data_IF_403038311551
#
_entry.id   IF_403038311551
#
_cell.length_a   1.000
_cell.length_b   1.000
_cell.length_c   1.000
_cell.angle_alpha   90.00
_cell.angle_beta   90.00
_cell.angle_gamma   90.00
#
_symmetry.space_group_name_H-M   'P 1'
#
loop_
_entity.id
_entity.type
_entity.pdbx_description
1 polymer ?
#
# COMPACT_ATOMS: atom_id res chain seq x y z
N UNK A 1 36.16 18.08 -23.32
CA UNK A 1 34.84 17.60 -23.14
C UNK A 1 34.88 17.86 -21.40
N UNK A 2 34.87 18.69 -20.72
CA UNK A 2 34.53 18.75 -19.49
C UNK A 2 33.57 18.41 -19.34
N UNK A 3 32.91 17.58 -18.25
CA UNK A 3 31.53 17.55 -17.63
C UNK A 3 31.18 18.46 -16.98
N UNK A 4 29.82 19.14 -17.21
CA UNK A 4 29.33 20.46 -16.30
C UNK A 4 29.86 20.14 -15.13
N UNK A 5 29.99 21.03 -13.91
CA UNK A 5 29.96 20.84 -12.38
C UNK A 5 28.24 20.33 -12.40
N UNK A 6 28.37 19.31 -11.40
CA UNK A 6 27.26 18.55 -10.56
C UNK A 6 26.38 19.80 -10.42
N UNK A 7 25.08 19.87 -10.85
CA UNK A 7 23.76 20.18 -10.30
C UNK A 7 23.95 20.82 -9.24
N UNK A 8 23.06 22.28 -9.27
CA UNK A 8 22.22 22.93 -8.11
C UNK A 8 22.00 21.89 -7.38
N UNK A 9 21.88 22.17 -6.03
CA UNK A 9 21.44 21.42 -4.49
C UNK A 9 20.22 21.58 -5.20
N UNK A 10 19.24 20.24 -5.82
CA UNK A 10 18.04 19.73 -5.77
C UNK A 10 17.46 20.28 -4.04
N UNK A 11 16.61 21.23 -3.63
CA UNK A 11 16.12 21.54 -2.57
C UNK A 11 14.96 20.36 -2.49
N UNK A 12 15.85 19.08 -1.25
CA UNK A 12 15.11 18.27 -1.18
C UNK A 12 13.63 18.86 0.39
N UNK A 13 12.71 18.38 -0.22
CA UNK A 13 11.33 19.73 0.53
C UNK A 13 10.87 17.86 1.34
N UNK A 14 11.31 18.15 3.47
CA UNK A 14 10.55 16.96 3.97
C UNK A 14 9.29 17.48 4.04
N UNK A 15 8.50 16.61 4.41
CA UNK A 15 6.77 16.57 4.63
C UNK A 15 6.20 15.40 5.54
N UNK A 16 7.06 15.56 6.45
CA UNK A 16 6.04 14.08 6.81
C UNK A 16 4.73 14.27 7.00
N UNK A 17 3.95 15.17 7.80
CA UNK A 17 2.57 15.10 7.52
C UNK A 17 1.94 14.72 6.39
N UNK A 18 2.28 14.97 5.33
CA UNK A 18 1.94 14.41 3.75
C UNK A 18 1.85 13.39 3.92
N UNK A 19 3.55 12.78 3.91
CA UNK A 19 4.14 10.99 3.30
C UNK A 19 4.22 9.83 4.77
N UNK A 20 3.87 10.12 5.70
CA UNK A 20 3.81 9.64 6.73
C UNK A 20 2.74 9.99 7.90
N UNK A 21 1.16 10.44 7.39
CA UNK A 21 0.28 10.59 7.59
C UNK A 21 -0.44 9.87 8.81
N UNK A 22 -0.19 8.59 8.67
CA UNK A 22 -0.44 7.49 9.64
C UNK A 22 0.27 7.69 11.02
N UNK A 23 1.76 8.31 11.15
CA UNK A 23 2.22 8.74 12.39
C UNK A 23 1.24 9.80 13.14
N UNK A 24 0.70 10.53 12.13
CA UNK A 24 0.05 11.80 12.67
C UNK A 24 -1.34 12.06 12.76
N UNK A 25 -2.09 10.37 12.42
CA UNK A 25 -3.56 9.93 13.05
C UNK A 25 -3.36 9.08 14.33
N UNK A 26 -4.21 10.11 14.88
CA UNK A 26 -4.51 9.78 16.71
C UNK A 26 -5.59 8.77 16.69
N UNK A 27 -6.39 8.53 15.45
CA UNK A 27 -7.22 7.43 15.52
C UNK A 27 -6.65 5.86 14.88
N UNK A 28 -6.19 6.24 13.86
CA UNK A 28 -4.96 4.84 13.30
C UNK A 28 -4.13 4.47 14.66
N UNK A 29 -3.50 5.55 15.40
CA UNK A 29 -2.08 5.43 16.51
C UNK A 29 -2.72 4.08 17.09
N UNK A 30 -4.15 4.67 18.09
CA UNK A 30 -4.48 4.27 19.26
C UNK A 30 -5.70 3.05 18.97
N UNK A 31 -6.47 3.19 17.71
CA UNK A 31 -6.92 1.56 17.48
C UNK A 31 -6.38 0.77 16.66
N UNK A 32 -5.17 0.77 16.16
CA UNK A 32 -4.38 -0.21 15.19
C UNK A 32 -3.13 0.05 15.62
N UNK A 33 -1.88 1.21 15.47
CA UNK A 33 -1.05 0.58 16.01
C UNK A 33 -0.62 0.34 17.14
N UNK A 34 -1.64 1.08 18.63
CA UNK A 34 -1.04 1.00 19.96
C UNK A 34 -1.99 -0.73 20.30
N UNK A 35 -2.84 -0.57 19.51
CA UNK A 35 -3.98 -2.07 19.74
C UNK A 35 -3.59 -3.66 19.62
N UNK A 36 -3.18 -3.91 20.79
CA UNK A 36 -3.28 -5.11 20.76
C UNK A 36 -4.04 -6.39 20.04
N UNK A 37 -5.07 -5.89 19.87
CA UNK A 37 -6.33 -7.23 19.32
C UNK A 37 -6.13 -6.62 17.88
N UNK A 38 -5.84 -5.79 17.32
CA UNK A 38 -5.79 -5.15 15.91
C UNK A 38 -5.41 -6.02 15.09
N UNK A 39 -4.41 -7.52 15.48
CA UNK A 39 -3.32 -7.71 14.68
C UNK A 39 -4.12 -9.58 15.12
N UNK A 40 -5.39 -9.18 15.93
CA UNK A 40 -5.48 -10.79 15.99
C UNK A 40 -5.42 -11.65 15.12
N UNK A 41 -6.02 -11.79 13.61
CA UNK A 41 -5.74 -12.67 12.61
C UNK A 41 -4.44 -12.96 12.37
N UNK A 42 -3.47 -12.47 12.36
CA UNK A 42 -1.90 -12.46 12.62
C UNK A 42 -1.36 -13.64 13.48
N UNK A 43 -1.75 -12.78 14.87
CA UNK A 43 -1.53 -14.09 15.73
C UNK A 43 -2.05 -15.44 15.62
N UNK A 44 -3.41 -15.33 15.06
CA UNK A 44 -4.04 -16.53 15.17
C UNK A 44 -3.56 -17.38 13.98
N UNK A 45 -3.28 -17.25 13.39
CA UNK A 45 -2.88 -17.66 11.51
C UNK A 45 -1.27 -18.21 12.55
N UNK A 46 -0.44 -17.22 13.13
CA UNK A 46 0.98 -18.31 13.44
C UNK A 46 0.83 -19.29 14.26
N UNK A 47 -0.43 -19.09 14.64
CA UNK A 47 -1.08 -20.64 15.97
C UNK A 47 -1.65 -21.73 15.13
N UNK A 48 -1.95 -20.97 13.86
CA UNK A 48 -2.36 -21.94 12.65
C UNK A 48 -2.07 -23.43 11.89
N UNK A 49 -3.12 -24.14 11.80
CA UNK A 49 -2.88 -25.64 11.01
C UNK A 49 -1.76 -25.35 9.93
N UNK A 50 -1.73 -24.43 9.30
CA UNK A 50 -0.62 -23.77 8.01
C UNK A 50 0.70 -23.58 8.57
N UNK A 51 0.74 -23.01 9.21
CA UNK A 51 2.23 -22.40 10.17
C UNK A 51 2.57 -23.74 11.06
N UNK A 52 2.11 -24.08 11.86
CA UNK A 52 2.63 -25.55 12.37
C UNK A 52 3.34 -26.35 11.38
N UNK A 53 2.81 -26.86 10.43
CA UNK A 53 3.35 -27.68 9.13
C UNK A 53 4.38 -26.97 9.15
N UNK A 54 4.64 -25.52 8.41
CA UNK A 54 5.75 -24.87 8.01
C UNK A 54 7.34 -25.08 9.78
N UNK A 55 6.61 -24.96 10.26
CA UNK A 55 7.86 -24.80 11.98
C UNK A 55 8.27 -26.32 11.80
N UNK A 56 7.10 -27.64 11.59
CA UNK A 56 7.98 -28.59 11.84
C UNK A 56 8.87 -29.69 10.41
N UNK A 57 8.54 -28.47 9.43
CA UNK A 57 8.98 -28.72 8.37
C UNK A 57 10.58 -28.05 8.43
N UNK A 58 11.10 -26.83 8.90
CA UNK A 58 11.93 -25.97 9.31
C UNK A 58 12.87 -26.74 10.27
N UNK A 59 12.14 -27.41 11.21
CA UNK A 59 12.44 -28.14 12.78
C UNK A 59 13.43 -29.16 11.84
N UNK A 60 13.08 -29.90 10.96
CA UNK A 60 13.18 -30.97 10.50
C UNK A 60 14.42 -31.08 10.02
N UNK A 61 14.35 -30.12 8.99
CA UNK A 61 15.58 -29.37 8.21
C UNK A 61 16.36 -28.88 8.82
N UNK A 62 16.54 -28.21 10.23
CA UNK A 62 17.66 -27.62 11.14
C UNK A 62 17.81 -28.97 11.96
N UNK A 63 17.31 -29.99 11.87
CA UNK A 63 17.72 -31.24 13.39
C UNK A 63 17.37 -30.61 14.50
N UNK A 64 15.90 -29.34 14.79
CA UNK A 64 15.37 -29.04 15.84
C UNK A 64 14.67 -30.14 16.51
N UNK A 65 14.18 -29.53 17.35
CA UNK A 65 13.10 -30.04 18.45
C UNK A 65 11.67 -28.95 17.62
N UNK A 66 10.63 -28.79 17.15
CA UNK A 66 9.85 -28.13 16.61
C UNK A 66 9.40 -26.92 17.74
N UNK A 67 9.27 -27.54 19.18
CA UNK A 67 8.98 -26.40 20.43
C UNK A 67 10.07 -25.39 20.67
N UNK A 68 11.25 -25.96 20.35
CA UNK A 68 12.27 -24.65 19.91
C UNK A 68 12.36 -23.50 18.81
N UNK A 69 11.17 -23.67 18.23
CA UNK A 69 10.95 -22.63 17.05
C UNK A 69 9.49 -22.23 17.41
N UNK A 70 8.99 -21.02 16.65
CA UNK A 70 8.35 -20.14 16.63
C UNK A 70 7.79 -19.19 15.02
N UNK A 71 6.33 -19.25 15.28
CA UNK A 71 6.11 -18.49 13.30
C UNK A 71 7.61 -17.14 13.46
N UNK A 72 7.32 -16.45 14.37
CA UNK A 72 8.26 -15.29 13.98
C UNK A 72 9.56 -15.65 13.89
N UNK A 73 10.62 -16.62 14.49
CA UNK A 73 11.79 -16.91 14.34
C UNK A 73 11.65 -17.28 12.87
N UNK A 74 10.58 -18.39 12.49
CA UNK A 74 10.70 -18.97 11.07
C UNK A 74 10.38 -17.82 10.03
N UNK A 75 9.88 -16.67 10.30
CA UNK A 75 9.45 -15.61 9.31
C UNK A 75 10.85 -14.99 9.32
N UNK A 76 11.64 -14.94 10.37
CA UNK A 76 12.88 -14.14 10.36
C UNK A 76 13.96 -14.78 9.74
N UNK A 77 13.65 -16.38 9.19
CA UNK A 77 14.74 -17.20 8.86
C UNK A 77 14.44 -17.37 6.87
N UNK A 78 12.58 -16.74 6.65
CA UNK A 78 12.58 -16.43 5.73
C UNK A 78 12.44 -14.98 5.28
N UNK A 79 12.58 -14.48 6.01
CA UNK A 79 13.18 -12.94 5.46
C UNK A 79 14.47 -12.50 5.49
N UNK A 80 15.42 -13.38 5.71
CA UNK A 80 16.37 -13.09 5.76
C UNK A 80 17.12 -14.07 4.65
N UNK A 81 16.85 -14.72 4.04
CA UNK A 81 16.55 -15.22 2.86
C UNK A 81 16.08 -14.39 1.60
N UNK A 82 14.98 -13.93 2.06
CA UNK A 82 14.57 -12.73 1.20
C UNK A 82 15.37 -11.58 0.55
N UNK A 83 16.06 -10.83 1.62
CA UNK A 83 17.11 -9.69 2.00
C UNK A 83 18.37 -10.10 0.99
N UNK A 84 18.86 -11.46 1.72
CA UNK A 84 20.09 -11.53 0.60
C UNK A 84 19.83 -11.75 -0.48
N UNK A 85 18.75 -12.05 -1.20
CA UNK A 85 18.24 -12.24 -2.72
C UNK A 85 17.97 -11.29 -2.75
N UNK A 86 17.44 -9.98 -2.96
CA UNK A 86 16.76 -8.54 -2.98
C UNK A 86 17.99 -7.94 -3.22
N UNK A 87 18.75 -7.98 -1.72
CA UNK A 87 19.86 -6.89 -1.59
C UNK A 87 21.46 -7.51 -1.98
N UNK A 88 21.29 -8.43 -2.53
CA UNK A 88 22.72 -9.24 -2.48
C UNK A 88 23.19 -9.95 -4.33
N UNK A 89 21.97 -10.44 -4.47
CA UNK A 89 21.63 -11.32 -5.60
C UNK A 89 22.57 -12.52 -5.06
N UNK A 90 22.04 -12.99 -3.87
CA UNK A 90 22.64 -13.88 -3.36
C UNK A 90 21.67 -15.11 -3.11
N UNK A 91 21.26 -16.29 -3.75
CA UNK A 91 20.47 -17.27 -2.51
C UNK A 91 20.95 -18.33 -1.60
N UNK A 92 20.64 -17.85 -0.63
CA UNK A 92 21.45 -17.68 0.68
C UNK A 92 20.76 -19.20 1.48
N UNK A 93 21.75 -20.12 2.04
CA UNK A 93 21.23 -21.34 2.90
C UNK A 93 19.69 -21.15 3.18
N UNK A 94 19.40 -20.16 4.08
CA UNK A 94 18.25 -19.85 4.73
C UNK A 94 16.72 -20.05 3.20
N UNK A 95 17.17 -19.74 2.24
CA UNK A 95 16.40 -20.35 1.42
C UNK A 95 15.98 -22.00 0.89
N UNK A 96 16.84 -22.50 1.19
CA UNK A 96 17.00 -23.73 1.33
C UNK A 96 16.02 -24.90 2.45
N UNK A 97 15.68 -24.30 3.29
CA UNK A 97 15.08 -24.23 4.38
C UNK A 97 13.34 -24.51 3.83
N UNK A 98 13.00 -23.41 3.09
CA UNK A 98 11.68 -23.43 2.90
C UNK A 98 11.54 -23.96 1.53
N UNK A 99 10.33 -24.72 0.88
CA UNK A 99 9.58 -24.93 -0.17
C UNK A 99 8.36 -23.92 -0.85
N UNK A 100 8.11 -24.08 -2.09
CA UNK A 100 7.47 -23.17 -2.46
C UNK A 100 6.17 -23.02 -1.84
N UNK A 101 5.47 -24.25 -0.99
CA UNK A 101 3.94 -24.18 -0.29
C UNK A 101 4.55 -23.93 0.56
N UNK A 102 6.12 -23.78 1.13
CA UNK A 102 6.02 -23.29 2.71
C UNK A 102 6.64 -21.53 2.54
N UNK A 103 6.55 -21.09 1.66
CA UNK A 103 6.94 -19.61 0.92
C UNK A 103 5.17 -19.36 0.88
N UNK A 104 4.74 -19.75 -0.14
CA UNK A 104 3.24 -19.21 0.12
C UNK A 104 2.37 -19.26 1.43
N UNK A 105 2.47 -20.05 1.91
CA UNK A 105 2.31 -19.49 4.17
C UNK A 105 2.61 -18.38 4.54
N UNK A 106 4.30 -18.68 4.53
CA UNK A 106 4.61 -17.33 4.77
C UNK A 106 4.46 -15.63 4.14
N UNK A 107 4.21 -15.79 2.93
CA UNK A 107 3.87 -14.75 1.79
C UNK A 107 2.05 -14.40 2.20
N UNK A 108 1.15 -15.30 3.33
CA UNK A 108 -0.01 -15.00 3.12
C UNK A 108 0.18 -14.46 4.81
N UNK A 109 0.90 -15.06 5.52
CA UNK A 109 1.07 -14.43 7.05
C UNK A 109 1.52 -13.15 6.74
N UNK A 110 2.38 -12.87 5.84
CA UNK A 110 2.76 -11.25 5.10
C UNK A 110 1.61 -10.82 4.92
N UNK A 111 0.74 -10.93 4.13
CA UNK A 111 -0.18 -10.54 3.54
C UNK A 111 -1.61 -10.25 4.50
N UNK A 112 -1.58 -11.18 5.40
CA UNK A 112 -2.48 -10.75 6.86
C UNK A 112 -2.32 -9.64 7.48
N UNK A 113 -0.89 -9.47 7.92
CA UNK A 113 0.13 -8.20 8.46
C UNK A 113 -0.31 -6.73 7.99
N UNK A 114 -0.05 -7.20 6.73
CA UNK A 114 -0.13 -5.61 5.70
C UNK A 114 -1.65 -5.31 5.25
N UNK A 115 -2.88 -6.34 5.42
CA UNK A 115 -3.98 -6.40 5.47
C UNK A 115 -5.21 -5.79 6.37
N UNK A 116 -4.43 -6.18 7.54
CA UNK A 116 -4.83 -5.91 8.98
C UNK A 116 -4.12 -4.17 9.71
N UNK A 117 -2.98 -3.93 9.24
CA UNK A 117 -2.33 -2.85 9.81
C UNK A 117 -2.41 -1.67 8.68
N UNK A 118 -2.50 -1.95 6.93
CA UNK A 118 -1.92 -0.91 6.54
C UNK A 118 -3.35 -1.12 5.19
N UNK A 119 -3.98 -1.56 4.98
CA UNK A 119 -4.61 -2.27 3.72
C UNK A 119 -6.29 -2.47 4.77
N UNK A 120 -6.91 -3.52 4.23
CA UNK A 120 -8.23 -3.28 4.31
C UNK A 120 -8.77 -3.85 5.68
N UNK A 121 -8.03 -3.92 6.70
CA UNK A 121 -8.26 -4.22 7.99
C UNK A 121 -9.39 -3.46 8.68
N UNK A 122 -9.22 -2.15 8.83
CA UNK A 122 -9.76 -0.61 9.17
C UNK A 122 -9.95 -0.02 8.37
N UNK A 123 -11.34 0.61 8.62
CA UNK A 123 -11.56 1.78 7.73
C UNK A 123 -10.53 3.06 7.75
N UNK A 124 -9.87 3.09 9.08
CA UNK A 124 -9.13 4.26 9.13
C UNK A 124 -7.74 4.20 8.54
N UNK A 125 -7.15 2.57 8.36
CA UNK A 125 -6.25 2.42 7.75
C UNK A 125 -5.74 3.02 6.37
N UNK A 126 -6.74 3.47 5.32
CA UNK A 126 -6.78 3.73 4.39
C UNK A 126 -7.45 5.43 4.03
N UNK A 127 -8.36 5.19 5.21
CA UNK A 127 -8.99 6.99 5.18
C UNK A 127 -7.51 7.76 5.75
N UNK A 128 -6.66 7.36 6.64
CA UNK A 128 -5.92 8.47 6.97
C UNK A 128 -4.92 8.64 5.77
N UNK A 129 -4.86 8.38 4.38
CA UNK A 129 -4.43 8.72 3.44
C UNK A 129 -4.66 9.61 2.38
N UNK A 130 -5.86 10.28 3.00
CA UNK A 130 -6.80 10.97 1.88
C UNK A 130 -6.07 12.37 1.68
N UNK A 131 -5.29 12.92 3.00
CA UNK A 131 -4.70 14.20 2.56
C UNK A 131 -3.68 13.85 1.37
N UNK A 132 -2.73 12.73 1.50
CA UNK A 132 -2.18 12.10 0.21
C UNK A 132 -2.63 12.77 -1.15
N UNK A 133 -3.96 11.43 -1.30
CA UNK A 133 -4.85 11.64 -2.21
C UNK A 133 -5.28 12.60 -2.90
N UNK A 134 -5.50 13.93 -1.84
CA UNK A 134 -5.63 15.09 -2.50
C UNK A 134 -5.13 16.17 -2.60
N UNK A 135 -3.84 15.83 -1.90
CA UNK A 135 -2.30 16.52 -2.51
C UNK A 135 -2.21 16.09 -4.33
N UNK A 136 -2.14 14.75 -4.58
CA UNK A 136 -2.15 14.41 -5.73
C UNK A 136 -2.90 14.88 -7.11
N UNK A 137 -4.25 14.96 -6.61
CA UNK A 137 -5.09 15.86 -7.56
C UNK A 137 -5.33 17.27 -7.71
N UNK A 138 -4.78 18.07 -6.44
CA UNK A 138 -4.43 19.30 -6.34
C UNK A 138 -3.35 19.79 -7.39
N UNK A 139 -2.32 18.71 -7.44
CA UNK A 139 -1.07 19.28 -8.43
C UNK A 139 -1.59 18.93 -9.89
N UNK A 140 -2.40 17.61 -9.57
CA UNK A 140 -2.89 17.78 -11.45
C UNK A 140 -3.93 18.88 -11.77
N UNK A 141 -4.62 19.12 -10.47
CA UNK A 141 -5.63 20.30 -11.15
C UNK A 141 -4.55 21.67 -11.65
N UNK A 142 -3.65 21.66 -10.89
CA UNK A 142 -2.85 23.20 -11.13
C UNK A 142 -2.03 22.71 -12.51
N UNK A 143 -1.66 21.84 -13.04
CA UNK A 143 -1.30 21.52 -13.94
C UNK A 143 -2.34 21.95 -14.86
N UNK A 144 -3.43 21.28 -14.86
CA UNK A 144 -4.83 21.40 -16.23
C UNK A 144 -4.85 23.04 -16.44
N UNK A 145 -5.01 23.93 -14.82
CA UNK A 145 -5.12 24.84 -15.04
C UNK A 145 -4.13 25.92 -15.58
N UNK A 146 -2.83 25.41 -15.85
CA UNK A 146 -1.96 26.29 -16.35
C UNK A 146 -1.75 26.09 -17.22
N UNK A 147 -2.02 24.97 -17.91
CA UNK A 147 -2.54 24.29 -19.09
C UNK A 147 -3.39 25.28 -19.84
N UNK A 148 -4.98 25.42 -18.99
CA UNK A 148 -5.52 26.34 -19.84
C UNK A 148 -4.90 27.68 -20.26
N UNK A 149 -4.69 28.16 -19.23
CA UNK A 149 -4.12 29.70 -19.27
C UNK A 149 -2.79 29.98 -20.60
N UNK A 150 -2.59 28.60 -21.53
CA UNK A 150 -1.85 28.56 -21.77
C UNK A 150 0.12 29.44 -20.63
N UNK A 151 -0.20 28.78 -19.75
CA UNK A 151 0.78 29.10 -18.93
C UNK A 151 2.31 27.93 -18.54
N UNK A 152 2.97 28.15 -18.54
CA UNK A 152 4.44 27.44 -18.31
C UNK A 152 3.72 26.46 -16.87
N UNK A 153 3.93 25.06 -17.20
CA UNK A 153 3.86 23.71 -16.49
C UNK A 153 4.63 24.08 -15.41
N UNK A 154 4.02 24.92 -13.94
CA UNK A 154 5.44 24.66 -13.30
C UNK A 154 6.14 23.78 -12.16
N UNK A 155 5.18 22.87 -12.26
CA UNK A 155 5.72 21.66 -11.58
C UNK A 155 5.35 19.97 -12.84
N UNK A 156 6.02 20.12 -13.88
CA UNK A 156 5.89 19.24 -14.80
C UNK A 156 6.13 17.76 -14.68
N UNK A 157 6.81 17.51 -13.85
CA UNK A 157 6.90 16.20 -12.70
C UNK A 157 7.26 16.50 -11.27
N UNK A 158 6.50 15.55 -10.30
CA UNK A 158 6.44 15.24 -9.00
C UNK A 158 7.09 14.00 -8.20
N UNK A 159 8.24 14.45 -7.74
CA UNK A 159 8.27 12.91 -7.10
C UNK A 159 8.22 13.27 -5.45
N UNK A 160 7.40 12.04 -4.66
CA UNK A 160 7.60 11.71 -3.63
C UNK A 160 7.89 10.28 -3.46
N UNK A 161 8.93 10.46 -2.48
CA UNK A 161 9.57 9.24 -1.84
C UNK A 161 8.94 9.14 -0.80
N UNK A 162 8.28 7.80 -0.22
CA UNK A 162 7.42 7.25 0.93
C UNK A 162 7.73 6.21 1.26
N UNK A 163 6.72 5.56 2.51
CA UNK A 163 7.68 3.92 2.54
C UNK A 163 6.25 3.19 2.05
N UNK A 164 6.59 1.68 2.09
CA UNK A 164 5.66 1.02 1.61
C UNK A 164 3.99 1.01 3.03
N UNK A 165 4.16 1.57 3.88
CA UNK A 165 3.10 2.21 4.34
C UNK A 165 2.39 3.79 4.21
N UNK A 166 3.20 3.84 3.51
CA UNK A 166 2.50 5.31 2.57
C UNK A 166 1.78 4.98 1.20
N UNK A 167 2.13 3.96 0.90
CA UNK A 167 1.67 3.65 -0.61
C UNK A 167 0.20 2.23 -0.67
N UNK A 168 0.24 1.38 0.58
CA UNK A 168 -0.24 0.39 0.81
C UNK A 168 -1.61 1.17 1.60
N UNK A 169 -1.60 2.21 1.94
CA UNK A 169 -2.84 3.18 2.46
C UNK A 169 -3.86 3.48 1.43
N UNK A 170 -3.04 4.20 0.54
CA UNK A 170 -3.05 5.24 -0.32
C UNK A 170 -4.30 4.30 -1.59
N UNK A 171 -3.40 3.17 -1.97
CA UNK A 171 -4.08 2.02 -2.95
C UNK A 171 -5.10 1.72 -2.42
N UNK A 172 -5.54 1.08 -1.23
CA UNK A 172 -6.29 0.76 -0.53
C UNK A 172 -7.63 1.19 -0.19
N UNK A 173 -7.25 3.29 -0.44
CA UNK A 173 -8.32 4.36 -0.42
C UNK A 173 -8.82 4.56 -1.80
N UNK A 174 -7.91 4.22 -2.98
CA UNK A 174 -8.55 3.84 -4.51
C UNK A 174 -9.70 2.86 -4.55
N UNK A 175 -9.44 1.98 -3.91
CA UNK A 175 -10.34 0.52 -3.71
C UNK A 175 -9.33 -0.22 -4.42
N UNK A 176 -8.27 -0.54 -4.43
CA UNK A 176 -7.53 -1.37 -5.56
C UNK A 176 -6.79 -2.64 -4.73
N UNK A 177 -7.47 -4.13 -5.12
CA UNK A 177 -7.08 -5.55 -5.24
C UNK A 177 -7.83 -5.64 -3.56
N UNK A 178 -8.88 -5.01 -2.84
CA UNK A 178 -10.02 -5.23 -2.57
C UNK A 178 -10.53 -7.08 -3.03
N UNK A 179 -10.45 -7.69 -1.98
CA UNK A 179 -11.04 -8.88 -2.05
C UNK A 179 -12.25 -9.28 -1.76
N UNK A 180 -13.00 -10.22 -2.22
CA UNK A 180 -14.47 -10.48 -1.72
C UNK A 180 -14.60 -10.72 -0.29
N UNK A 181 -13.86 -11.54 0.28
CA UNK A 181 -13.93 -11.95 1.61
C UNK A 181 -12.60 -11.24 2.15
N UNK A 182 -12.41 -10.88 3.73
CA UNK A 182 -11.60 -10.51 4.48
C UNK A 182 -10.54 -11.23 4.39
N UNK A 183 -9.20 -10.91 4.25
CA UNK A 183 -8.19 -12.34 4.62
C UNK A 183 -7.97 -12.44 6.11
N UNK A 184 -8.20 -13.57 6.53
CA UNK A 184 -8.44 -14.04 7.97
C UNK A 184 -7.51 -15.84 8.05
N UNK A 185 -6.92 -15.72 9.71
CA UNK A 185 -6.39 -16.87 9.92
C UNK A 185 -6.97 -18.08 9.41
N UNK A 186 -8.47 -18.06 9.15
CA UNK A 186 -9.09 -19.44 9.12
C UNK A 186 -9.02 -19.71 7.36
N UNK A 187 -8.79 -18.67 6.62
CA UNK A 187 -9.36 -18.65 5.41
C UNK A 187 -8.23 -18.74 4.33
N UNK A 188 -7.10 -18.97 4.33
CA UNK A 188 -5.76 -19.16 3.84
C UNK A 188 -6.53 -19.95 2.47
N UNK A 189 -7.01 -21.43 2.45
CA UNK A 189 -6.92 -22.19 1.24
C UNK A 189 -8.04 -21.65 0.44
N UNK A 190 -9.09 -21.04 1.03
CA UNK A 190 -10.07 -19.96 0.07
C UNK A 190 -9.27 -18.97 -0.61
N UNK A 191 -8.34 -18.22 0.10
CA UNK A 191 -7.77 -17.38 -0.56
C UNK A 191 -6.61 -17.26 -1.36
N UNK A 192 -6.46 -18.62 -1.82
CA UNK A 192 -4.85 -19.13 -2.78
C UNK A 192 -4.77 -18.07 -3.83
N UNK A 193 -5.91 -17.47 -4.56
CA UNK A 193 -6.19 -15.99 -5.69
C UNK A 193 -6.44 -14.95 -4.90
N UNK A 194 -6.32 -14.92 -4.16
CA UNK A 194 -6.16 -13.33 -3.39
C UNK A 194 -6.07 -12.51 -4.44
N UNK A 195 -6.66 -10.96 -4.62
CA UNK A 195 -6.15 -10.34 -5.30
C UNK A 195 -5.38 -9.20 -3.92
N UNK A 196 -5.14 -9.07 -2.83
CA UNK A 196 -4.15 -8.49 -2.06
C UNK A 196 -3.03 -9.59 -1.21
N UNK A 197 -1.95 -9.26 -1.97
CA UNK A 197 -0.87 -10.01 -2.53
C UNK A 197 0.45 -8.67 -2.28
N UNK A 198 0.58 -8.33 -0.82
CA UNK A 198 1.42 -7.13 -0.38
C UNK A 198 3.08 -7.38 -1.05
N UNK A 199 3.47 -8.41 -1.26
CA UNK A 199 4.63 -8.48 -2.05
C UNK A 199 4.58 -8.30 -3.45
N UNK A 200 3.42 -8.72 -3.80
CA UNK A 200 3.00 -7.61 -5.65
C UNK A 200 2.80 -6.42 -5.31
N UNK A 201 2.34 -5.57 -4.61
CA UNK A 201 1.35 -4.39 -4.60
C UNK A 201 2.80 -3.35 -3.59
N UNK A 202 3.58 -3.80 -2.96
CA UNK A 202 4.38 -2.68 -2.29
C UNK A 202 5.45 -3.88 -2.23
N UNK A 203 5.79 -4.04 -3.32
CA UNK A 203 7.62 -4.66 -3.69
C UNK A 203 8.79 -3.33 -2.96
N UNK A 204 9.96 -3.94 -3.04
CA UNK A 204 10.56 -2.82 -2.57
C UNK A 204 11.10 -2.15 -3.88
N UNK A 205 11.18 -0.91 -4.24
CA UNK A 205 10.85 0.18 -5.25
C UNK A 205 9.54 0.24 -5.92
N UNK A 206 8.37 -0.24 -4.98
CA UNK A 206 7.44 0.16 -5.53
C UNK A 206 7.20 1.31 -6.06
N UNK A 207 6.58 1.75 -6.90
CA UNK A 207 6.01 2.98 -7.44
C UNK A 207 4.80 3.21 -7.97
N UNK A 208 3.97 4.26 -7.75
CA UNK A 208 2.41 4.42 -8.09
C UNK A 208 2.81 5.97 -9.08
N UNK A 209 2.45 6.03 -10.30
CA UNK A 209 2.80 7.11 -11.17
C UNK A 209 1.34 7.45 -11.68
N UNK A 210 1.01 8.76 -11.83
CA UNK A 210 0.03 9.57 -12.50
C UNK A 210 0.55 10.41 -13.68
N UNK A 211 0.14 9.45 -14.99
CA UNK A 211 0.27 10.49 -16.22
C UNK A 211 -0.65 11.40 -16.75
N UNK A 212 -1.07 12.88 -16.44
CA UNK A 212 -1.90 13.65 -17.34
C UNK A 212 -1.42 14.14 -18.57
N UNK A 213 -2.50 13.63 -19.75
CA UNK A 213 -1.92 14.08 -20.84
C UNK A 213 -3.31 15.11 -21.18
N UNK A 214 -2.82 16.30 -21.87
CA UNK A 214 -3.50 17.06 -22.63
C UNK A 214 -3.73 16.66 -24.35
N UNK A 215 -4.83 16.45 -24.68
CA UNK A 215 -5.04 15.88 -25.96
C UNK A 215 -5.58 17.15 -26.88
N UNK A 216 -4.69 17.04 -28.26
CA UNK A 216 -4.86 18.49 -29.37
C UNK A 216 -6.01 18.15 -30.40
N UNK A 217 -6.53 17.04 -29.91
CA UNK A 217 -8.00 16.45 -30.84
C UNK A 217 -8.59 16.32 -30.35
N UNK A 218 -9.72 16.97 -29.09
CA UNK A 218 -10.33 16.47 -27.96
C UNK A 218 -11.52 17.46 -28.58
N UNK A 219 -12.71 16.35 -29.32
CA UNK A 219 -14.01 16.84 -29.34
C UNK A 219 -14.39 18.04 -28.16
N UNK A 220 -14.63 17.65 -27.25
CA UNK A 220 -15.15 18.41 -25.85
C UNK A 220 -14.28 18.55 -24.88
N UNK A 221 -14.87 19.58 -24.20
CA UNK A 221 -13.74 20.71 -23.05
C UNK A 221 -13.23 19.48 -22.05
N UNK A 222 -14.13 17.79 -22.19
CA UNK A 222 -14.23 17.24 -21.10
C UNK A 222 -13.12 15.55 -21.40
N UNK A 223 -12.75 15.83 -23.17
CA UNK A 223 -12.06 15.16 -23.22
C UNK A 223 -10.34 15.76 -23.84
N UNK A 224 -10.38 16.56 -23.21
CA UNK A 224 -8.86 17.62 -23.16
C UNK A 224 -7.42 17.21 -22.37
N UNK A 225 -8.26 16.58 -21.13
CA UNK A 225 -7.43 15.90 -20.26
C UNK A 225 -7.80 14.36 -19.99
N UNK A 226 -6.82 13.28 -20.05
CA UNK A 226 -6.62 12.10 -19.91
C UNK A 226 -5.72 11.46 -18.70
N UNK A 227 -6.37 10.47 -17.77
CA UNK A 227 -5.13 10.44 -16.66
C UNK A 227 -4.86 9.17 -17.11
N UNK A 228 -3.60 8.85 -17.05
CA UNK A 228 -2.83 7.13 -16.79
C UNK A 228 -2.49 6.60 -15.72
N UNK A 229 -2.51 5.81 -15.42
CA UNK A 229 -1.94 5.37 -14.05
C UNK A 229 -0.84 4.18 -14.05
N UNK A 230 0.18 4.16 -13.50
CA UNK A 230 0.97 2.89 -13.32
C UNK A 230 1.19 3.01 -12.12
N UNK A 231 1.50 1.25 -11.74
CA UNK A 231 1.96 0.56 -10.92
C UNK A 231 2.74 -0.68 -10.93
N UNK A 232 3.74 -0.03 -10.28
CA UNK A 232 5.48 -0.84 -10.29
C UNK A 232 5.66 -1.09 -12.03
N UNK A 233 5.26 -0.08 -12.58
CA UNK A 233 5.82 0.23 -14.02
C UNK A 233 4.70 -0.48 -14.96
N UNK A 234 3.86 -1.03 -14.43
CA UNK A 234 2.67 -1.59 -15.28
C UNK A 234 1.59 -0.66 -15.50
N UNK A 235 0.61 -0.66 -16.23
CA UNK A 235 -0.29 -0.12 -16.47
C UNK A 235 -1.85 -0.18 -15.51
N UNK A 236 -1.97 0.36 -14.58
CA UNK A 236 -3.07 -0.01 -13.98
C UNK A 236 -4.37 0.44 -14.30
N UNK A 237 -5.26 -0.56 -14.63
CA UNK A 237 -6.77 -0.09 -15.11
C UNK A 237 -7.82 0.51 -13.79
N UNK A 238 -8.58 1.62 -13.89
CA UNK A 238 -8.84 2.52 -13.03
C UNK A 238 -9.98 1.52 -12.41
N UNK A 239 -10.37 1.46 -10.95
CA UNK A 239 -11.55 0.53 -10.83
C UNK A 239 -12.11 0.37 -10.99
N UNK A 240 -13.06 1.87 -11.56
CA UNK A 240 -14.41 1.97 -11.78
C UNK A 240 -15.09 1.23 -13.31
N UNK A 241 -13.83 1.27 -14.60
CA UNK A 241 -13.76 1.01 -15.60
C UNK A 241 -13.10 0.02 -16.15
N UNK A 242 -12.20 -0.76 -15.62
CA UNK A 242 -11.34 -1.46 -16.07
C UNK A 242 -10.71 -1.21 -17.01
N UNK A 243 -10.50 0.39 -17.81
CA UNK A 243 -9.75 0.94 -18.48
C UNK A 243 -8.51 1.46 -18.11
N UNK A 244 -7.12 1.29 -19.01
CA UNK A 244 -6.02 1.82 -18.75
C UNK A 244 -5.72 3.86 -18.58
N UNK A 245 -6.91 4.37 -19.43
CA UNK A 245 -7.08 5.61 -19.73
C UNK A 245 -8.50 6.22 -19.07
N UNK A 246 -8.77 7.22 -18.39
CA UNK A 246 -9.59 7.69 -18.14
C UNK A 246 -9.91 9.62 -18.45
N UNK A 247 -10.96 9.83 -18.83
CA UNK A 247 -11.22 11.59 -18.42
C UNK A 247 -10.81 11.91 -17.22
N UNK A 248 -10.15 12.94 -16.93
CA UNK A 248 -9.42 13.26 -15.81
C UNK A 248 -10.99 13.74 -14.83
N UNK A 249 -11.79 14.76 -15.86
CA UNK A 249 -13.46 14.63 -15.07
C UNK A 249 -14.07 13.68 -14.65
N UNK A 250 -14.17 12.30 -15.15
CA UNK A 250 -14.77 11.05 -14.90
C UNK A 250 -14.16 10.77 -13.76
N UNK A 251 -13.03 10.82 -13.51
CA UNK A 251 -12.19 10.57 -12.66
C UNK A 251 -12.28 11.22 -11.08
N UNK A 252 -12.42 12.37 -11.21
CA UNK A 252 -12.77 13.41 -9.97
C UNK A 252 -14.17 13.30 -9.63
N UNK A 253 -14.78 12.91 -10.37
CA UNK A 253 -16.25 12.94 -10.40
C UNK A 253 -16.42 11.86 -9.78
N UNK A 254 -15.68 10.32 -9.79
CA UNK A 254 -15.82 8.71 -9.50
C UNK A 254 -15.55 9.23 -7.87
N UNK A 255 -13.93 9.66 -7.48
CA UNK A 255 -13.60 9.72 -6.48
C UNK A 255 -13.94 11.44 -5.53
N UNK A 256 -14.99 12.13 -5.66
CA UNK A 256 -15.40 13.12 -5.46
C UNK A 256 -15.91 13.14 -3.65
N UNK A 257 -15.80 11.97 -3.56
CA UNK A 257 -16.35 12.27 -1.93
C UNK A 257 -15.07 12.40 -1.07
N UNK A 258 -14.48 11.07 -1.88
CA UNK A 258 -12.53 11.60 -0.90
C UNK A 258 -12.30 13.11 -1.43
N UNK A 259 -12.35 13.30 -2.36
CA UNK A 259 -11.79 14.67 -2.47
C UNK A 259 -12.38 16.15 -1.88
N UNK A 260 -13.66 15.62 -1.33
CA UNK A 260 -14.52 17.13 -0.95
C UNK A 260 -14.60 16.42 0.38
N UNK A 261 -14.91 15.14 0.84
CA UNK A 261 -15.69 15.33 2.04
C UNK A 261 -14.71 14.63 3.30
N UNK A 262 -13.34 13.42 2.98
CA UNK A 262 -12.13 13.36 3.45
C UNK A 262 -11.65 14.46 4.13
N UNK A 263 -11.54 14.77 5.60
CA UNK A 263 -11.05 16.02 5.97
C UNK A 263 -9.93 15.19 7.52
N UNK A 264 -8.35 15.00 6.87
CA UNK A 264 -7.61 14.20 7.79
C UNK A 264 -7.77 14.68 9.46
N UNK A 265 -8.18 15.62 9.55
CA UNK A 265 -8.46 16.01 11.26
C UNK A 265 -9.26 15.02 11.70
N UNK A 266 -10.46 15.39 10.72
CA UNK A 266 -12.02 14.79 11.07
C UNK A 266 -11.78 13.10 11.21
N UNK A 267 -11.16 12.99 10.30
CA UNK A 267 -11.02 11.28 10.40
C UNK A 267 -9.96 10.56 11.27
N UNK A 268 -8.92 11.18 11.83
CA UNK A 268 -7.87 11.08 12.81
C UNK A 268 -8.54 11.29 14.02
N UNK A 269 -9.64 12.50 14.06
CA UNK A 269 -10.58 12.89 15.94
C UNK A 269 -10.78 11.39 16.11
N UNK A 270 -10.26 10.93 17.69
CA UNK A 270 -10.45 9.87 18.41
C UNK A 270 -12.22 10.45 18.23
N UNK A 271 -12.48 8.92 18.67
CA UNK A 271 -14.08 8.99 19.22
C UNK A 271 -14.23 9.71 20.89
N UNK A 272 -15.11 10.69 20.86
CA UNK A 272 -15.26 11.06 21.91
C UNK A 272 -15.97 9.89 22.49
N UNK A 273 -15.81 10.04 23.47
CA UNK A 273 -16.38 8.30 24.65
C UNK A 273 -17.44 8.95 24.98
N UNK A 274 -18.51 8.31 23.98
CA UNK A 274 -19.74 8.25 24.88
C UNK A 274 -20.15 6.77 25.09
N UNK A 275 -20.55 6.80 26.20
CA UNK A 275 -20.98 5.46 27.10
C UNK A 275 -21.97 5.02 25.74
N UNK A 276 -21.32 4.26 24.82
CA UNK A 276 -22.33 3.31 24.21
C UNK A 276 -21.67 2.72 23.43
N UNK A 277 -20.02 1.65 23.56
CA UNK A 277 -19.90 0.88 23.40
C UNK A 277 -20.47 -0.86 22.69
N UNK A 278 -20.86 -0.48 21.48
CA UNK A 278 -21.60 -1.83 20.73
C UNK A 278 -21.86 -1.02 19.59
N UNK A 279 -21.50 -1.92 18.50
CA UNK A 279 -21.63 -1.54 16.94
C UNK A 279 -20.56 -0.55 16.40
N UNK A 280 -19.49 -1.26 16.42
CA UNK A 280 -18.59 -0.57 15.44
C UNK A 280 -17.21 -1.48 15.36
N UNK A 281 -17.52 -2.58 15.13
CA UNK A 281 -16.86 -4.11 15.02
C UNK A 281 -16.75 -5.37 14.03
#
# INVERSE_FOLDING_TARGET
PSCPPSSSEEDIEVNDPLLRFFEHCEKFVALVEENATAMHQVEAFKEGPEMRRVLERVAGALCLPADELNADLVQVAFLTCSYELAIKNVTSPWCSLFSEEDAKVLEYLNDLKQYWKRGYGYDINSRSSCSLFQDIFRQLDKAMEESKSSKPISSPVIVQIGHAETLQPLLALMGFFKDEEPLRANNYARQAQRKFRSGRIVPYAANLVFVLYHCDHAKTSREEYQLQMLLNEQLLPFHHSNQTLALYADLKDYYRDILQNCRFEEECELPRSNNTAADEL
#
